data_IF_974273119289
#
_entry.id   IF_974273119289
#
_cell.length_a   1.000
_cell.length_b   1.000
_cell.length_c   1.000
_cell.angle_alpha   90.00
_cell.angle_beta   90.00
_cell.angle_gamma   90.00
#
_symmetry.space_group_name_H-M   'P 1'
#
loop_
_entity.id
_entity.type
_entity.pdbx_description
1 polymer ?
#
# COMPACT_ATOMS: atom_id res chain seq x y z
N UNK A 1 -6.48 -1.69 13.02
CA UNK A 1 -5.81 -1.84 11.52
C UNK A 1 -4.70 -3.04 12.17
N UNK A 2 -4.44 -4.02 10.52
CA UNK A 2 -3.48 -4.68 10.42
C UNK A 2 -3.10 -4.89 9.14
N UNK A 3 -2.05 -5.05 8.54
CA UNK A 3 -1.09 -5.43 7.45
C UNK A 3 -0.86 -6.88 7.06
N UNK A 4 -1.39 -6.97 6.15
CA UNK A 4 -0.54 -7.93 5.29
C UNK A 4 0.54 -8.09 4.46
N UNK A 5 2.15 -8.37 4.53
CA UNK A 5 2.59 -8.67 3.95
C UNK A 5 3.19 -9.26 2.84
N UNK A 6 2.93 -9.89 1.55
CA UNK A 6 3.08 -10.71 1.16
C UNK A 6 3.77 -10.71 -0.15
N UNK A 7 4.88 -11.77 0.32
CA UNK A 7 6.48 -12.17 -0.34
C UNK A 7 6.08 -13.38 -1.78
N UNK A 8 6.09 -12.41 -3.15
CA UNK A 8 6.36 -13.18 -4.21
C UNK A 8 7.55 -13.42 -4.74
N UNK A 9 7.87 -14.86 -5.17
CA UNK A 9 9.50 -15.22 -4.95
C UNK A 9 9.76 -14.96 -6.82
N UNK A 10 8.58 -14.73 -7.80
CA UNK A 10 8.32 -14.80 -8.96
C UNK A 10 9.27 -15.90 -9.65
N UNK A 11 9.63 -17.15 -8.70
CA UNK A 11 10.33 -18.53 -9.40
C UNK A 11 9.21 -19.66 -9.84
N UNK A 12 9.03 -19.96 -11.16
CA UNK A 12 8.51 -20.68 -11.87
C UNK A 12 8.30 -22.30 -11.39
N UNK A 13 9.30 -22.68 -10.06
CA UNK A 13 9.14 -24.15 -9.93
C UNK A 13 8.03 -23.55 -8.39
N UNK A 14 7.54 -22.78 -8.22
CA UNK A 14 7.02 -22.09 -7.13
C UNK A 14 5.85 -21.37 -7.61
N UNK A 15 5.83 -20.17 -8.48
CA UNK A 15 4.58 -20.00 -9.13
C UNK A 15 4.43 -20.56 -10.36
N UNK A 16 3.75 -22.13 -10.53
CA UNK A 16 3.17 -22.65 -11.74
C UNK A 16 2.44 -22.07 -12.26
N UNK A 17 2.19 -22.18 -13.78
CA UNK A 17 0.82 -21.89 -14.78
C UNK A 17 -0.47 -23.05 -13.90
N UNK A 18 -0.28 -23.88 -13.77
CA UNK A 18 -1.15 -24.83 -13.05
C UNK A 18 -1.70 -24.24 -11.58
N UNK A 19 -0.73 -23.46 -10.89
CA UNK A 19 -1.49 -22.64 -9.25
C UNK A 19 -1.85 -21.35 -10.35
N UNK A 20 -1.25 -20.81 -10.95
CA UNK A 20 -1.82 -19.28 -11.74
C UNK A 20 -3.41 -19.41 -12.24
N UNK A 21 -3.63 -20.96 -12.94
CA UNK A 21 -4.70 -21.07 -13.73
C UNK A 21 -5.77 -21.12 -12.71
N UNK A 22 -5.72 -22.16 -11.57
CA UNK A 22 -6.51 -22.48 -10.36
C UNK A 22 -6.67 -20.71 -8.87
N UNK A 23 -6.10 -19.98 -9.52
CA UNK A 23 -5.92 -18.73 -8.51
C UNK A 23 -6.59 -17.87 -9.34
N UNK A 24 -6.60 -17.79 -10.47
CA UNK A 24 -7.42 -17.39 -11.60
C UNK A 24 -9.31 -17.48 -11.16
N UNK A 25 -9.36 -18.47 -10.96
CA UNK A 25 -11.02 -18.57 -10.55
C UNK A 25 -11.14 -18.38 -9.56
N UNK A 26 -10.65 -18.03 -8.31
CA UNK A 26 -10.50 -17.20 -6.81
C UNK A 26 -11.25 -15.73 -6.97
N UNK A 27 -10.94 -15.31 -7.99
CA UNK A 27 -11.56 -13.83 -8.56
C UNK A 27 -12.47 -13.64 -9.37
N UNK A 28 -13.64 -12.62 -9.74
CA UNK A 28 -14.14 -12.43 -10.70
C UNK A 28 -13.67 -12.38 -12.54
N UNK A 29 -14.88 -12.60 -13.22
CA UNK A 29 -14.11 -12.26 -14.18
C UNK A 29 -13.64 -11.13 -15.39
N UNK A 30 -14.31 -9.83 -14.61
CA UNK A 30 -13.64 -8.75 -14.59
C UNK A 30 -12.09 -8.60 -14.03
N UNK A 31 -11.85 -8.79 -12.99
CA UNK A 31 -10.63 -8.91 -12.74
C UNK A 31 -9.63 -9.58 -13.52
N UNK A 32 -9.95 -11.28 -13.70
CA UNK A 32 -8.94 -11.85 -14.38
C UNK A 32 -8.99 -11.29 -15.87
N UNK A 33 -10.09 -11.22 -16.40
CA UNK A 33 -10.02 -9.70 -17.64
C UNK A 33 -8.80 -9.00 -17.53
N UNK A 34 -8.30 -8.54 -16.45
CA UNK A 34 -7.48 -7.36 -16.02
C UNK A 34 -5.65 -8.24 -15.90
N UNK A 35 -6.42 -9.06 -15.08
CA UNK A 35 -5.00 -9.48 -14.84
C UNK A 35 -4.14 -10.01 -16.19
N UNK A 36 -5.11 -10.86 -16.87
CA UNK A 36 -4.30 -11.41 -18.44
C UNK A 36 -3.70 -10.22 -19.43
N UNK A 37 -3.95 -8.95 -19.04
CA UNK A 37 -3.88 -8.11 -20.15
C UNK A 37 -2.18 -7.70 -19.37
N UNK A 38 -2.11 -7.70 -18.50
CA UNK A 38 -0.31 -7.24 -17.74
C UNK A 38 0.63 -8.22 -18.90
N UNK A 39 1.66 -7.68 -19.43
CA UNK A 39 2.61 -7.44 -20.47
C UNK A 39 3.38 -8.68 -19.65
N UNK A 40 3.98 -8.21 -18.69
CA UNK A 40 5.44 -9.09 -17.60
C UNK A 40 4.04 -9.96 -16.43
N UNK A 41 4.72 -11.23 -16.44
CA UNK A 41 4.31 -12.49 -15.51
C UNK A 41 4.30 -12.24 -14.21
N UNK A 42 4.98 -11.27 -14.08
CA UNK A 42 5.69 -10.56 -12.52
C UNK A 42 4.31 -9.90 -12.08
N UNK A 43 3.67 -8.67 -12.86
CA UNK A 43 2.60 -7.94 -13.11
C UNK A 43 1.26 -8.63 -12.72
N UNK A 44 0.99 -10.09 -13.33
CA UNK A 44 0.31 -10.78 -13.29
C UNK A 44 0.07 -11.21 -11.71
N UNK A 45 1.11 -11.85 -11.81
CA UNK A 45 0.74 -12.54 -10.31
C UNK A 45 0.61 -11.12 -8.80
N UNK A 46 1.40 -10.06 -8.89
CA UNK A 46 0.89 -9.59 -8.14
C UNK A 46 -0.39 -8.71 -8.11
N UNK A 47 -0.79 -8.75 -9.26
CA UNK A 47 -2.16 -8.03 -9.66
C UNK A 47 -3.22 -9.09 -9.10
N UNK A 48 -2.91 -10.48 -9.25
CA UNK A 48 -3.93 -11.34 -9.29
C UNK A 48 -3.51 -11.72 -7.36
N UNK A 49 -2.52 -11.57 -6.26
CA UNK A 49 -2.34 -11.79 -5.50
C UNK A 49 -3.06 -10.81 -4.61
N UNK A 50 -3.02 -9.10 -5.38
CA UNK A 50 -3.94 -8.29 -4.43
C UNK A 50 -5.02 -8.66 -4.83
N UNK A 51 -5.92 -8.96 -5.72
CA UNK A 51 -7.37 -9.41 -6.13
C UNK A 51 -7.84 -10.46 -4.99
N UNK A 52 -6.87 -11.63 -4.79
CA UNK A 52 -7.12 -12.79 -3.96
C UNK A 52 -7.44 -12.40 -2.07
N UNK A 53 -6.53 -11.28 -1.76
CA UNK A 53 -5.92 -10.57 -0.37
C UNK A 53 -7.12 -10.98 0.52
N UNK A 54 -7.87 -9.65 -0.13
CA UNK A 54 -9.49 -9.56 0.26
C UNK A 54 -10.46 -10.70 0.56
N UNK A 55 -9.97 -11.58 -0.41
CA UNK A 55 -11.16 -12.60 -0.66
C UNK A 55 -10.49 -13.21 0.60
N UNK A 56 -9.79 -13.89 0.67
CA UNK A 56 -9.19 -15.06 1.67
C UNK A 56 -9.01 -14.23 2.96
N UNK A 57 -9.07 -12.50 3.41
CA UNK A 57 -9.30 -12.22 4.83
C UNK A 57 -11.03 -12.51 5.19
N UNK A 58 -11.74 -12.32 4.02
CA UNK A 58 -13.42 -12.56 4.29
C UNK A 58 -13.47 -13.87 4.36
N UNK A 59 -12.81 -14.95 3.84
CA UNK A 59 -12.95 -16.55 4.20
C UNK A 59 -12.89 -17.28 5.23
N UNK A 60 -11.67 -16.06 5.97
CA UNK A 60 -10.76 -17.07 7.30
C UNK A 60 -11.99 -16.45 8.44
N UNK A 61 -12.57 -15.16 8.01
CA UNK A 61 -13.66 -14.88 8.97
C UNK A 61 -15.14 -15.17 9.06
N UNK A 62 -14.91 -16.88 7.83
CA UNK A 62 -16.42 -17.38 7.51
C UNK A 62 -17.25 -17.26 6.67
N UNK A 63 -16.88 -16.01 5.75
CA UNK A 63 -17.36 -15.60 4.84
C UNK A 63 -17.29 -16.61 3.77
N UNK A 64 -18.23 -17.01 2.97
CA UNK A 64 -18.73 -18.05 2.03
C UNK A 64 -18.22 -17.34 0.79
N UNK A 65 -17.12 -18.20 0.17
CA UNK A 65 -16.33 -17.44 -1.12
C UNK A 65 -17.49 -17.19 -2.10
N UNK A 66 -18.73 -17.97 -2.53
CA UNK A 66 -19.61 -17.63 -3.37
C UNK A 66 -20.46 -16.36 -2.86
N UNK A 67 -20.06 -15.91 -2.13
CA UNK A 67 -21.32 -14.40 -1.51
C UNK A 67 -20.17 -13.17 -1.20
N UNK A 68 -18.85 -13.34 -1.85
CA UNK A 68 -18.00 -12.21 -1.38
C UNK A 68 -17.97 -11.29 -3.03
N UNK A 69 -19.10 -10.48 -2.72
CA UNK A 69 -18.88 -9.58 -3.45
C UNK A 69 -17.91 -8.24 -3.71
N UNK A 70 -16.88 -7.53 -4.10
CA UNK A 70 -16.07 -6.27 -4.26
C UNK A 70 -16.35 -5.61 -5.40
N UNK A 71 -16.59 -4.77 -4.87
CA UNK A 71 -17.14 -3.69 -5.76
C UNK A 71 -16.08 -2.88 -5.99
N UNK A 72 -16.57 -1.65 -6.93
CA UNK A 72 -15.02 -0.47 -6.91
C UNK A 72 -16.01 1.38 -6.82
N UNK A 73 -15.43 1.84 -6.35
CA UNK A 73 -15.76 3.22 -6.53
C UNK A 73 -15.57 3.92 -7.51
N UNK A 74 -16.19 4.90 -7.95
CA UNK A 74 -16.26 5.70 -9.50
C UNK A 74 -14.39 5.88 -10.11
N UNK A 75 -13.94 5.56 -8.67
CA UNK A 75 -12.32 5.98 -9.25
C UNK A 75 -11.96 4.74 -9.02
N UNK A 76 -12.47 3.92 -8.96
CA UNK A 76 -11.51 2.18 -9.05
C UNK A 76 -11.09 1.76 -7.59
N UNK A 77 -11.39 2.34 -6.56
CA UNK A 77 -10.56 1.80 -5.49
C UNK A 77 -11.58 0.91 -5.42
N UNK A 78 -11.82 -0.76 -5.15
CA UNK A 78 -12.19 -2.00 -4.11
C UNK A 78 -12.62 -1.25 -2.86
N UNK A 79 -14.15 -2.10 -3.00
CA UNK A 79 -14.61 -2.02 -1.46
C UNK A 79 -15.70 -3.16 -0.99
N UNK A 80 -15.56 -4.01 -0.16
CA UNK A 80 -16.24 -5.16 0.25
C UNK A 80 -17.88 -4.83 0.27
N UNK A 81 -18.61 -5.34 -0.64
CA UNK A 81 -19.92 -4.93 -0.60
C UNK A 81 -20.76 -6.25 0.47
N UNK A 82 -21.24 -5.94 1.74
CA UNK A 82 -21.34 -7.22 2.50
C UNK A 82 -22.61 -6.78 3.64
N UNK A 83 -23.60 -6.86 3.44
CA UNK A 83 -24.81 -6.45 4.70
C UNK A 83 -24.34 -7.40 5.17
N UNK A 84 -23.59 -8.53 5.77
CA UNK A 84 -23.33 -8.92 6.97
C UNK A 84 -22.19 -8.55 8.10
N UNK A 85 -21.11 -7.40 7.41
CA UNK A 85 -20.29 -7.02 7.99
C UNK A 85 -20.76 -5.72 8.55
N UNK A 86 -21.22 -5.35 9.78
CA UNK A 86 -21.57 -4.46 10.30
C UNK A 86 -20.72 -3.92 11.55
N UNK A 87 -20.01 -3.41 11.56
CA UNK A 87 -19.20 -2.02 10.25
C UNK A 87 -18.77 -2.84 9.05
N UNK A 88 -18.55 -2.01 8.23
CA UNK A 88 -17.92 -2.45 6.86
C UNK A 88 -16.77 -2.65 7.14
N UNK A 89 -15.98 -3.37 6.49
CA UNK A 89 -14.23 -3.68 6.32
C UNK A 89 -14.13 -2.90 5.17
N UNK A 90 -12.64 -2.02 5.52
CA UNK A 90 -12.27 -1.05 5.43
C UNK A 90 -10.89 -1.91 4.63
N UNK A 91 -9.99 -1.76 3.85
CA UNK A 91 -8.83 -2.17 3.33
C UNK A 91 -8.27 -1.16 1.97
N UNK A 92 -7.20 -1.28 1.75
CA UNK A 92 -6.75 -1.10 0.48
C UNK A 92 -5.53 -1.86 0.54
N UNK A 93 -5.43 -2.32 -1.14
CA UNK A 93 -4.00 -2.98 -1.19
C UNK A 93 -2.90 -2.11 -2.49
N UNK A 94 -1.80 -2.49 -2.00
CA UNK A 94 -0.58 -1.84 -2.98
C UNK A 94 0.59 -3.42 -3.10
N UNK A 95 1.16 -2.56 -4.41
CA UNK A 95 2.50 -3.74 -4.67
C UNK A 95 3.79 -2.83 -5.26
N UNK A 96 4.58 -3.53 -5.09
CA UNK A 96 5.64 -3.47 -5.74
C UNK A 96 7.17 -4.04 -5.17
N UNK A 97 7.54 -4.02 -6.70
CA UNK A 97 8.67 -5.27 -6.99
C UNK A 97 8.37 -6.62 -6.68
N UNK A 98 8.74 -6.92 -5.42
CA UNK A 98 8.81 -8.60 -4.52
C UNK A 98 7.78 -8.83 -4.09
N UNK A 99 6.69 -7.68 -3.60
CA UNK A 99 6.00 -7.63 -2.35
C UNK A 99 4.13 -7.32 -3.10
N UNK A 100 3.48 -7.58 -2.28
CA UNK A 100 1.93 -7.44 -2.68
C UNK A 100 1.87 -6.90 -1.16
N UNK A 101 1.09 -5.97 -0.72
CA UNK A 101 0.27 -6.00 0.89
C UNK A 101 -0.57 -5.50 0.65
N UNK A 102 -1.56 -5.30 1.93
CA UNK A 102 -2.94 -4.95 1.77
C UNK A 102 -2.81 -4.63 3.40
N UNK A 103 -3.04 -3.41 4.08
CA UNK A 103 -4.03 -2.69 5.18
C UNK A 103 -5.47 -2.73 5.24
N UNK A 104 -5.91 -3.62 5.81
CA UNK A 104 -7.36 -3.63 6.69
C UNK A 104 -7.46 -3.42 8.26
N UNK A 105 -8.67 -2.77 8.01
CA UNK A 105 -8.89 -2.38 9.57
C UNK A 105 -10.78 -3.06 9.83
N UNK A 106 -11.07 -3.32 11.10
CA UNK A 106 -12.68 -3.52 11.44
C UNK A 106 -13.24 -1.53 11.23
N UNK A 107 -13.04 -1.24 10.34
CA UNK A 107 -13.35 0.33 11.16
C UNK A 107 -14.62 0.49 11.27
N UNK A 108 -14.94 1.43 11.52
CA UNK A 108 -16.58 2.29 11.69
C UNK A 108 -16.66 2.67 10.48
N UNK A 109 -18.21 3.20 10.53
CA UNK A 109 -18.65 3.52 9.52
C UNK A 109 -18.11 4.79 8.83
N UNK A 110 -17.87 4.70 7.85
CA UNK A 110 -17.13 5.75 6.88
C UNK A 110 -15.54 6.05 7.28
N UNK A 111 -14.77 5.28 7.53
CA UNK A 111 -13.43 4.59 7.98
C UNK A 111 -12.68 4.68 6.62
N UNK A 112 -11.84 5.45 6.67
CA UNK A 112 -10.66 5.54 4.93
C UNK A 112 -9.69 4.90 5.36
N UNK A 113 -9.08 3.85 5.01
CA UNK A 113 -7.65 3.75 4.57
C UNK A 113 -7.13 3.11 3.88
N UNK A 114 -5.63 3.62 3.57
CA UNK A 114 -5.39 3.58 2.07
C UNK A 114 -3.77 3.13 2.65
N UNK A 115 -2.90 2.33 1.82
CA UNK A 115 -1.62 1.75 2.17
C UNK A 115 -0.99 2.42 0.92
N UNK A 116 0.54 2.44 0.90
CA UNK A 116 1.63 2.32 -0.29
C UNK A 116 2.49 1.82 -0.06
N UNK A 117 3.64 1.15 -0.87
CA UNK A 117 4.60 0.08 -0.48
C UNK A 117 5.03 0.29 -1.91
N UNK A 118 6.83 0.90 -1.30
CA UNK A 118 7.79 0.71 -2.27
C UNK A 118 9.15 0.23 -1.92
N UNK A 119 10.17 -0.21 -3.08
CA UNK A 119 10.80 -0.75 -2.84
C UNK A 119 11.81 0.40 -3.08
N UNK A 120 13.19 0.77 -2.42
CA UNK A 120 13.83 1.77 -2.51
C UNK A 120 14.81 1.29 -3.32
N UNK A 121 14.94 2.35 -4.53
CA UNK A 121 15.16 1.52 -5.71
C UNK A 121 15.72 2.85 -6.61
N UNK A 122 16.86 3.19 -7.31
CA UNK A 122 17.15 4.13 -7.82
C UNK A 122 17.52 3.48 -9.04
N UNK A 123 16.93 3.75 -10.41
CA UNK A 123 17.19 2.95 -11.62
C UNK A 123 18.69 3.50 -12.09
N UNK A 124 19.40 1.64 -12.68
CA UNK A 124 20.19 1.66 -13.34
C UNK A 124 20.84 2.86 -13.90
N UNK A 125 22.03 3.65 -13.88
CA UNK A 125 21.79 4.75 -14.84
C UNK A 125 21.58 6.33 -14.30
N UNK A 126 20.59 6.02 -13.55
CA UNK A 126 19.96 7.30 -12.61
C UNK A 126 21.00 7.53 -11.41
N UNK A 127 21.01 8.66 -11.08
CA UNK A 127 21.44 9.43 -9.60
C UNK A 127 20.26 9.81 -8.60
N UNK A 128 20.42 10.19 -7.83
CA UNK A 128 19.64 10.40 -6.50
C UNK A 128 18.88 11.68 -7.07
N UNK A 129 19.89 12.09 -7.11
CA UNK A 129 19.88 13.97 -7.75
C UNK A 129 18.70 13.53 -8.97
N UNK A 130 18.75 13.60 -10.01
CA UNK A 130 18.49 13.21 -11.12
C UNK A 130 16.55 12.97 -10.79
N UNK A 131 16.98 11.95 -10.12
CA UNK A 131 15.48 11.03 -9.61
C UNK A 131 14.64 11.66 -8.97
N UNK A 132 15.30 12.70 -8.10
CA UNK A 132 14.27 13.93 -7.05
C UNK A 132 14.30 14.94 -7.98
N UNK A 133 14.99 15.39 -9.78
CA UNK A 133 14.61 15.82 -10.82
C UNK A 133 13.26 15.38 -10.96
N UNK A 134 12.74 14.49 -11.02
CA UNK A 134 12.18 13.57 -12.70
C UNK A 134 10.74 13.99 -11.39
N UNK A 135 10.68 13.98 -9.80
CA UNK A 135 9.68 13.34 -9.07
C UNK A 135 9.18 15.25 -8.50
N UNK A 136 10.20 16.33 -9.39
CA UNK A 136 10.19 17.48 -8.57
C UNK A 136 8.77 18.14 -8.23
N UNK A 137 8.11 18.04 -9.25
CA UNK A 137 6.54 18.73 -9.48
C UNK A 137 5.67 17.63 -8.90
N UNK A 138 5.92 16.23 -7.95
CA UNK A 138 4.88 16.15 -6.94
C UNK A 138 5.69 16.60 -5.53
N UNK A 139 6.07 17.18 -5.48
CA UNK A 139 6.99 17.65 -4.19
C UNK A 139 7.10 19.36 -4.07
N UNK A 140 6.70 19.58 -2.90
CA UNK A 140 6.72 20.65 -2.32
C UNK A 140 7.79 21.40 -2.49
N UNK A 141 7.89 22.93 -2.44
CA UNK A 141 9.43 23.89 -2.02
C UNK A 141 9.89 23.35 -0.91
N UNK A 142 9.83 23.01 0.30
CA UNK A 142 9.81 22.45 1.67
C UNK A 142 10.95 21.34 0.88
N UNK A 143 9.99 20.14 1.02
CA UNK A 143 10.76 18.87 0.67
C UNK A 143 11.85 18.97 -0.62
N UNK A 144 11.89 19.90 -1.51
CA UNK A 144 12.58 19.73 -2.22
C UNK A 144 13.91 20.39 -1.70
N UNK A 145 13.61 21.30 -0.74
CA UNK A 145 14.94 21.87 0.02
C UNK A 145 15.47 21.04 0.82
N UNK A 146 14.47 20.15 1.61
CA UNK A 146 14.76 19.34 3.04
C UNK A 146 15.67 17.98 1.63
N UNK A 147 15.44 17.58 0.87
CA UNK A 147 15.99 16.88 -0.21
C UNK A 147 17.49 17.04 -0.68
N UNK A 148 17.07 18.14 -1.06
CA UNK A 148 18.65 19.35 -1.42
C UNK A 148 19.69 19.06 -0.10
N UNK A 149 19.53 19.51 0.92
CA UNK A 149 20.36 19.11 2.37
C UNK A 149 20.60 18.10 2.90
N UNK A 150 20.16 16.90 2.25
CA UNK A 150 20.85 15.61 2.35
C UNK A 150 21.92 15.33 1.30
N UNK A 151 23.33 15.21 1.88
CA UNK A 151 24.29 15.56 1.39
C UNK A 151 24.28 13.41 0.99
N UNK A 152 24.12 12.39 2.09
CA UNK A 152 24.23 11.23 1.96
C UNK A 152 23.02 11.08 0.74
N UNK A 153 23.41 10.03 -0.36
CA UNK A 153 22.33 10.11 -1.20
C UNK A 153 21.45 8.61 -0.61
N UNK A 154 21.80 7.99 -0.17
CA UNK A 154 20.62 6.65 0.88
C UNK A 154 19.70 7.17 1.28
N UNK A 155 20.31 8.13 2.25
CA UNK A 155 19.04 9.06 2.84
C UNK A 155 18.33 10.23 2.18
N UNK A 156 18.91 10.75 1.17
CA UNK A 156 17.82 11.61 -0.01
C UNK A 156 16.87 10.59 -0.97
N UNK A 157 17.52 9.52 -1.01
CA UNK A 157 16.90 8.38 -1.37
C UNK A 157 15.51 7.95 -0.97
N UNK A 158 16.08 7.61 0.41
CA UNK A 158 14.75 7.32 1.66
C UNK A 158 13.60 7.75 2.05
N UNK A 159 14.36 9.36 1.64
CA UNK A 159 13.19 10.86 2.36
C UNK A 159 12.52 10.75 0.88
N UNK A 160 13.03 10.99 -0.31
CA UNK A 160 11.85 10.76 -1.56
C UNK A 160 10.63 10.00 -1.40
N UNK A 161 11.35 8.75 -0.54
CA UNK A 161 10.09 7.53 -1.31
C UNK A 161 9.07 7.79 0.33
N UNK A 162 9.82 8.30 1.48
CA UNK A 162 9.02 9.00 2.64
C UNK A 162 8.31 9.69 1.83
N UNK A 163 8.33 10.78 1.70
CA UNK A 163 7.08 11.64 0.88
C UNK A 163 6.32 10.96 0.33
N UNK A 164 6.52 10.04 -1.37
CA UNK A 164 5.67 10.11 -2.08
C UNK A 164 4.87 8.60 -1.64
N UNK A 165 5.28 7.60 -0.40
CA UNK A 165 4.65 6.87 0.00
C UNK A 165 3.42 7.40 1.35
N UNK A 166 4.03 8.07 1.33
CA UNK A 166 2.57 9.40 2.31
C UNK A 166 1.86 9.72 2.05
N UNK A 167 2.05 10.83 0.63
CA UNK A 167 1.11 10.96 -0.19
C UNK A 167 0.33 10.04 -0.85
N UNK A 168 0.79 9.23 -1.55
CA UNK A 168 0.35 8.12 -2.11
C UNK A 168 -0.91 6.94 -1.32
N UNK A 169 -0.33 6.89 -0.11
CA UNK A 169 -1.28 6.13 0.98
C UNK A 169 -2.30 7.14 1.40
N UNK A 170 -2.10 8.59 1.48
CA UNK A 170 -3.09 9.21 2.01
C UNK A 170 -4.33 9.64 0.28
N UNK A 171 -3.89 9.56 -0.47
CA UNK A 171 -4.59 9.76 -1.98
C UNK A 171 -5.48 8.23 -2.11
N UNK A 172 -4.74 7.33 -1.99
CA UNK A 172 -5.23 5.60 -1.64
C UNK A 172 -6.69 5.83 -0.75
N UNK A 173 -6.50 6.23 0.21
CA UNK A 173 -7.39 6.67 1.92
C UNK A 173 -8.51 7.12 1.06
N UNK A 174 -8.17 8.26 0.33
CA UNK A 174 -9.31 9.24 -0.54
C UNK A 174 -9.98 8.74 -1.04
N UNK A 175 -9.73 7.61 -2.05
CA UNK A 175 -10.01 7.19 -2.87
C UNK A 175 -9.45 8.31 -4.74
N UNK A 176 -9.06 9.08 -4.67
CA UNK A 176 -8.54 9.90 -5.39
C UNK A 176 -7.53 8.97 -6.24
N UNK A 177 -6.38 8.43 -5.72
CA UNK A 177 -5.53 7.73 -5.97
C UNK A 177 -4.42 9.03 -7.17
N UNK A 178 -3.82 8.94 -8.24
CA UNK A 178 -3.54 9.51 -8.82
C UNK A 178 -4.23 11.32 -8.97
N UNK A 179 -5.62 11.28 -9.08
CA UNK A 179 -5.91 12.29 -9.28
C UNK A 179 -6.26 14.00 -8.33
N UNK A 180 -5.38 13.52 -6.83
CA UNK A 180 -4.89 14.55 -6.21
C UNK A 180 -3.28 15.14 -6.67
N UNK A 181 -3.30 16.28 -6.64
CA UNK A 181 -1.83 16.89 -6.94
C UNK A 181 -1.13 16.95 -5.34
N UNK A 182 -0.16 16.15 -5.76
CA UNK A 182 1.12 15.79 -4.95
C UNK A 182 1.70 17.10 -4.17
N UNK A 183 1.51 18.21 -5.24
CA UNK A 183 2.01 19.14 -4.26
C UNK A 183 1.38 20.16 -3.80
N UNK A 184 -0.06 19.49 -3.51
CA UNK A 184 -0.89 19.97 -2.34
C UNK A 184 -0.95 19.49 -0.87
N UNK A 185 -0.16 18.62 -0.70
CA UNK A 185 0.46 18.07 0.57
C UNK A 185 1.36 18.35 0.77
N UNK A 186 2.06 18.78 1.79
CA UNK A 186 3.19 18.74 2.70
C UNK A 186 3.73 17.98 3.78
N UNK A 187 4.94 17.62 3.95
CA UNK A 187 5.17 16.54 4.96
C UNK A 187 6.18 16.86 5.46
N UNK A 188 6.67 17.44 6.91
CA UNK A 188 7.49 17.56 7.28
C UNK A 188 8.61 16.27 7.66
N UNK A 189 9.68 15.78 7.34
CA UNK A 189 10.24 14.59 7.95
C UNK A 189 11.05 14.38 8.41
N UNK A 190 11.90 15.46 8.48
CA UNK A 190 12.88 15.60 9.48
C UNK A 190 12.71 15.50 10.99
N UNK A 191 11.84 15.40 11.44
CA UNK A 191 11.13 15.18 12.79
C UNK A 191 11.43 13.80 13.13
N UNK A 192 12.64 13.79 13.70
CA UNK A 192 13.72 12.27 13.85
C UNK A 192 12.33 11.50 15.25
N UNK A 193 11.63 11.04 15.68
CA UNK A 193 10.77 10.73 16.63
C UNK A 193 9.17 10.74 16.78
N UNK A 194 8.66 9.96 17.57
CA UNK A 194 7.64 10.17 18.03
C UNK A 194 6.88 12.08 18.17
N UNK A 195 6.38 12.92 17.15
CA UNK A 195 6.29 14.22 17.33
C UNK A 195 4.56 14.16 17.00
N UNK A 196 3.99 15.26 17.98
CA UNK A 196 2.84 15.55 17.96
C UNK A 196 2.52 16.51 16.61
N UNK A 197 1.65 16.34 16.14
CA UNK A 197 0.81 17.11 15.59
C UNK A 197 0.58 18.32 14.24
N UNK A 198 1.88 18.12 13.71
CA UNK A 198 2.77 19.11 12.57
C UNK A 198 2.73 19.20 11.11
N UNK A 199 2.81 17.73 11.21
CA UNK A 199 3.81 17.08 10.50
C UNK A 199 3.00 16.93 9.07
N UNK A 200 1.73 16.96 8.72
CA UNK A 200 1.01 17.14 7.16
C UNK A 200 0.19 18.56 7.45
N UNK A 201 0.46 18.89 5.94
CA UNK A 201 -0.26 19.60 5.64
C UNK A 201 -0.91 19.75 4.22
N UNK A 202 -2.32 20.17 4.23
CA UNK A 202 -2.69 19.66 2.94
C UNK A 202 -3.64 21.36 2.56
N UNK A 203 -3.24 22.05 1.20
CA UNK A 203 -3.30 23.56 0.85
C UNK A 203 -2.45 24.37 1.97
N UNK A 204 -1.64 24.48 2.02
CA UNK A 204 -1.35 24.63 3.74
C UNK A 204 -2.11 24.95 4.68
N UNK A 205 -2.99 24.12 4.87
CA UNK A 205 -3.77 24.00 6.66
C UNK A 205 -3.00 22.40 7.54
N UNK A 206 -3.16 22.26 8.73
CA UNK A 206 -2.76 21.56 8.97
C UNK A 206 -3.82 20.31 8.58
N UNK A 207 -3.43 18.99 8.51
CA UNK A 207 -4.41 18.23 8.75
C UNK A 207 -5.14 17.36 10.13
N UNK A 208 -5.89 17.42 9.84
CA UNK A 208 -6.47 16.78 10.93
C UNK A 208 -7.43 15.58 10.92
N UNK A 209 -7.20 14.23 11.75
CA UNK A 209 -8.11 13.16 11.94
C UNK A 209 -7.90 12.19 11.07
N UNK A 210 -6.25 12.26 11.23
CA UNK A 210 -5.85 10.81 10.35
C UNK A 210 -4.01 10.08 11.43
N UNK A 211 -4.07 9.12 10.89
CA UNK A 211 -2.80 8.76 11.34
C UNK A 211 -2.24 8.11 10.50
N UNK A 212 -0.83 7.96 10.25
CA UNK A 212 0.12 7.29 8.92
C UNK A 212 0.66 6.49 9.99
N UNK A 213 1.06 5.44 9.65
CA UNK A 213 2.02 4.32 10.39
C UNK A 213 2.90 3.83 8.98
N UNK A 214 4.03 4.80 9.67
CA UNK A 214 5.40 4.36 8.34
C UNK A 214 5.72 3.08 8.61
N UNK A 215 6.64 2.44 8.21
CA UNK A 215 7.44 1.27 8.45
C UNK A 215 8.59 0.81 7.40
N UNK A 216 9.59 0.27 7.32
CA UNK A 216 10.38 -0.24 6.64
C UNK A 216 10.85 -1.17 7.03
N UNK A 217 11.27 -2.49 6.00
CA UNK A 217 11.73 -3.65 6.00
C UNK A 217 13.29 -3.63 5.10
N UNK A 218 13.64 -5.11 5.07
CA UNK A 218 14.86 -5.62 4.52
C UNK A 218 13.98 -7.27 3.77
N UNK A 219 13.70 -7.14 2.56
CA UNK A 219 13.93 -8.85 2.35
C UNK A 219 14.96 -9.20 1.23
N UNK A 220 16.30 -9.81 1.80
CA UNK A 220 16.94 -10.21 0.46
C UNK A 220 18.02 -9.01 0.44
N UNK A 221 18.05 -8.77 -0.45
CA UNK A 221 18.94 -7.43 -1.22
C UNK A 221 18.10 -6.09 -1.28
N UNK A 222 16.56 -5.88 -1.25
CA UNK A 222 15.35 -4.94 -1.59
C UNK A 222 14.88 -4.59 -0.54
N UNK A 223 15.21 -2.95 0.14
CA UNK A 223 15.12 -2.59 0.75
C UNK A 223 13.64 -1.95 0.51
N UNK A 224 12.81 -1.83 1.63
CA UNK A 224 11.41 -1.38 1.53
C UNK A 224 10.80 -0.49 2.58
N UNK A 225 9.98 0.87 1.94
CA UNK A 225 9.22 1.51 3.02
C UNK A 225 7.55 1.01 2.58
N UNK A 226 7.07 1.30 3.77
CA UNK A 226 5.24 1.37 3.56
C UNK A 226 5.06 1.93 4.02
N UNK A 227 3.68 2.50 4.23
CA UNK A 227 2.85 3.77 4.82
C UNK A 227 1.72 3.17 4.45
N UNK A 228 0.94 3.35 5.41
CA UNK A 228 -0.83 2.93 5.81
C UNK A 228 -1.22 4.56 6.63
N UNK A 229 -2.36 5.45 6.14
CA UNK A 229 -2.82 5.95 6.36
C UNK A 229 -4.05 5.80 6.89
N UNK A 230 -4.68 6.54 7.64
CA UNK A 230 -6.26 5.82 8.20
C UNK A 230 -6.79 7.20 8.93
N UNK A 231 -8.35 7.09 8.57
CA UNK A 231 -8.91 8.26 9.36
C UNK A 231 -9.02 7.99 10.68
N UNK A 232 -9.07 8.67 11.59
CA UNK A 232 -9.53 8.50 13.00
C UNK A 232 -10.43 9.96 13.82
N UNK A 233 -11.40 9.43 14.73
CA UNK A 233 -12.10 10.73 15.32
C UNK A 233 -11.58 11.82 16.38
N UNK A 234 -10.08 11.57 16.15
CA UNK A 234 -8.71 11.96 16.96
C UNK A 234 -8.52 13.26 16.25
N UNK A 235 -8.42 14.62 16.98
CA UNK A 235 -8.36 15.76 16.22
C UNK A 235 -6.43 15.86 16.36
N UNK A 236 -6.01 16.24 14.85
CA UNK A 236 -4.70 16.63 14.95
C UNK A 236 -4.56 15.48 13.78
N UNK A 237 -2.95 15.00 13.34
CA UNK A 237 -2.65 14.42 12.36
C UNK A 237 -0.74 13.50 13.55
N UNK A 238 -1.01 12.26 13.42
CA UNK A 238 -0.26 11.48 13.92
C UNK A 238 0.20 10.66 12.80
N UNK A 239 2.01 10.77 12.35
CA UNK A 239 3.02 10.00 11.84
C UNK A 239 4.14 9.50 12.59
N UNK A 240 3.97 8.26 12.35
CA UNK A 240 5.27 7.34 13.22
C UNK A 240 5.93 6.48 11.94
N UNK A 241 7.33 6.47 12.44
CA UNK A 241 7.87 4.94 11.03
C UNK A 241 8.88 4.52 12.70
N UNK A 242 8.83 3.26 11.96
CA UNK A 242 9.17 1.66 13.16
C UNK A 242 9.89 0.96 11.79
N UNK A 243 10.71 -0.15 12.53
CA UNK A 243 10.74 -1.22 11.94
C UNK A 243 10.25 -2.11 11.93
N UNK A 244 9.77 -2.77 10.77
CA UNK A 244 8.57 -3.77 10.58
C UNK A 244 8.26 -4.93 11.90
N UNK A 245 10.00 -5.61 12.57
CA UNK A 245 9.67 -6.29 13.52
C UNK A 245 9.49 -5.89 14.59
N UNK A 246 9.41 -4.52 14.91
CA UNK A 246 8.78 -3.45 15.89
C UNK A 246 7.21 -3.84 15.72
N UNK A 247 6.33 -4.20 14.56
CA UNK A 247 5.24 -3.84 14.61
C UNK A 247 3.94 -5.13 14.85
N UNK A 248 3.14 -4.98 16.08
CA UNK A 248 2.31 -6.00 16.02
C UNK A 248 1.21 -6.01 15.59
N UNK A 249 1.21 -5.02 13.99
CA UNK A 249 -0.27 -4.59 13.54
C UNK A 249 0.17 -5.53 11.87
N UNK A 250 1.80 -5.44 11.73
CA UNK A 250 2.01 -6.23 10.44
C UNK A 250 2.40 -7.63 10.62
N UNK A 251 2.51 -8.28 9.63
CA UNK A 251 2.58 -9.66 9.54
C UNK A 251 3.04 -10.14 8.19
N UNK A 252 4.07 -11.34 7.91
CA UNK A 252 4.64 -11.35 6.84
C UNK A 252 4.07 -12.51 6.17
N UNK A 253 3.31 -12.50 4.97
CA UNK A 253 2.94 -14.10 4.77
C UNK A 253 3.25 -14.33 3.21
N UNK A 254 3.30 -15.73 2.73
CA UNK A 254 3.70 -16.19 1.71
C UNK A 254 2.56 -16.10 0.94
N UNK A 255 3.05 -16.01 -0.92
CA UNK A 255 2.15 -15.68 -1.61
C UNK A 255 1.59 -17.74 -1.68
N UNK A 256 2.34 -18.59 -1.46
CA UNK A 256 1.52 -19.81 -0.95
C UNK A 256 0.84 -20.26 -0.61
N UNK A 257 0.75 -19.62 0.98
CA UNK A 257 -0.30 -19.63 1.82
C UNK A 257 -1.31 -18.93 1.39
N UNK A 258 -1.25 -17.90 1.54
CA UNK A 258 -2.51 -16.83 0.34
C UNK A 258 -3.28 -17.85 -0.68
N UNK A 259 -2.51 -18.12 -1.52
CA UNK A 259 -3.15 -19.41 -2.63
C UNK A 259 -3.36 -20.92 -2.21
N UNK A 260 -2.91 -21.24 -1.32
CA UNK A 260 -3.39 -22.26 -0.55
C UNK A 260 -4.75 -22.28 0.54
N UNK A 261 -4.97 -20.91 1.02
CA UNK A 261 -6.61 -21.02 1.80
C UNK A 261 -7.51 -19.97 0.79
N UNK A 262 -6.91 -19.55 -0.39
CA UNK A 262 -8.05 -18.93 -1.52
C UNK A 262 -8.30 -20.31 -2.51
N UNK A 263 -7.38 -20.75 -3.14
CA UNK A 263 -8.06 -22.34 -3.86
C UNK A 263 -8.88 -23.27 -3.91
N UNK A 264 -9.01 -23.92 -2.42
CA UNK A 264 -10.47 -24.76 -2.10
C UNK A 264 -11.55 -24.07 -2.01
N UNK A 265 -11.94 -22.60 -2.30
CA UNK A 265 -13.07 -22.33 -2.30
C UNK A 265 -13.53 -21.50 -3.51
N UNK A 266 -12.70 -21.50 -4.76
CA UNK A 266 -12.52 -21.14 -6.03
C UNK A 266 -14.05 -22.14 -6.69
#
# INVERSE_FOLDING_TARGET
MKVWLVHVPFNADTLTDQLYEAALLCIDERSRARVRRFYHGEDRWRCLIGRVLPRVLLTDRGIVSNDIQIGSTASGKPFIESPVLDPPLSFNVTHDSGCVAMAFDDGAQDEKIGMDLMRVHIPPGETVTSFVGIMSDQLTQRERLHLASLHDPSGAAEGLFKYWTLKEAYTKALGFGLGLDFSRIEYNVDHTGIVDGGDVLVDGAPLSGWEFHGFHFTKGPDRYLGMVAKSTSQSGVKVSWTDLSGCDWAEEVSALDILGRAIPFA
#
